data_IF_460699746284
#
_entry.id   IF_460699746284
#
_cell.length_a   1.000
_cell.length_b   1.000
_cell.length_c   1.000
_cell.angle_alpha   90.00
_cell.angle_beta   90.00
_cell.angle_gamma   90.00
#
_symmetry.space_group_name_H-M   'P 1'
#
loop_
_entity.id
_entity.type
_entity.pdbx_description
1 polymer ?
#
# COMPACT_ATOMS: atom_id res chain seq x y z
N UNK A 1 -32.87 -2.74 24.62
CA UNK A 1 -32.73 -3.57 23.51
C UNK A 1 -32.93 -3.04 22.14
N UNK A 2 -32.16 -2.42 21.40
CA UNK A 2 -32.64 -2.58 20.08
C UNK A 2 -31.34 -2.61 19.21
N UNK A 3 -31.47 -2.87 18.04
CA UNK A 3 -30.32 -3.84 17.16
C UNK A 3 -29.26 -3.52 16.30
N UNK A 4 -28.28 -3.15 16.27
CA UNK A 4 -27.32 -2.58 15.62
C UNK A 4 -27.09 -3.02 13.75
N UNK A 5 -28.58 -2.93 13.31
CA UNK A 5 -28.77 -3.36 12.07
C UNK A 5 -29.36 -2.16 11.31
N UNK A 6 -29.29 -1.14 11.17
CA UNK A 6 -29.88 0.01 10.22
C UNK A 6 -28.63 0.95 10.13
N UNK A 7 -27.99 1.22 9.67
CA UNK A 7 -27.29 2.21 8.50
C UNK A 7 -25.78 1.94 7.82
N UNK A 8 -26.52 1.69 6.72
CA UNK A 8 -25.99 1.57 4.72
C UNK A 8 -26.09 1.79 4.47
N UNK A 9 -27.12 3.17 4.01
CA UNK A 9 -27.65 3.56 2.87
C UNK A 9 -27.09 4.24 2.21
N UNK A 10 -26.92 4.55 0.49
CA UNK A 10 -26.73 4.98 -0.10
C UNK A 10 -25.64 6.08 -0.37
N UNK A 11 -24.69 6.16 -1.21
CA UNK A 11 -24.72 6.99 -3.26
C UNK A 11 -24.03 6.27 -3.83
N UNK A 12 -24.22 6.35 -4.80
CA UNK A 12 -23.76 6.08 -6.48
C UNK A 12 -22.79 7.43 -6.67
N UNK A 13 -21.65 7.29 -6.74
CA UNK A 13 -20.99 8.90 -7.50
C UNK A 13 -20.59 8.05 -9.10
N UNK A 14 -20.24 9.32 -9.82
CA UNK A 14 -20.17 8.86 -11.68
C UNK A 14 -18.86 8.50 -12.12
N UNK A 15 -19.07 7.99 -13.13
CA UNK A 15 -17.40 7.80 -14.08
C UNK A 15 -16.93 9.05 -14.37
N UNK A 16 -15.15 8.73 -14.40
CA UNK A 16 -14.31 9.65 -14.76
C UNK A 16 -12.99 9.13 -14.48
N UNK A 17 -11.82 9.51 -15.23
CA UNK A 17 -10.57 8.64 -14.71
C UNK A 17 -10.04 8.00 -14.21
N UNK A 18 -9.65 6.63 -14.82
CA UNK A 18 -8.93 5.69 -14.75
C UNK A 18 -7.83 5.73 -14.52
N UNK A 19 -7.20 4.43 -13.90
CA UNK A 19 -5.52 4.29 -14.33
C UNK A 19 -4.74 5.16 -12.32
N UNK A 20 -5.87 5.60 -11.52
CA UNK A 20 -5.28 5.95 -10.17
C UNK A 20 -5.69 5.12 -9.31
N UNK A 21 -6.91 4.28 -9.71
CA UNK A 21 -8.28 3.40 -8.89
C UNK A 21 -7.36 2.24 -8.58
N UNK A 22 -6.98 1.52 -8.66
CA UNK A 22 -6.29 -0.10 -8.86
C UNK A 22 -5.34 0.14 -7.73
N UNK A 23 -4.06 1.57 -7.57
CA UNK A 23 -3.00 1.27 -6.64
C UNK A 23 -3.14 1.48 -5.59
N UNK A 24 -4.76 2.02 -5.11
CA UNK A 24 -5.02 2.41 -3.55
C UNK A 24 -4.71 0.83 -3.11
N UNK A 25 -6.11 -0.38 -3.86
CA UNK A 25 -6.34 -1.11 -2.93
C UNK A 25 -5.23 -2.23 -2.92
N UNK A 26 -3.82 -2.25 -3.61
CA UNK A 26 -2.54 -3.23 -3.02
C UNK A 26 -1.91 -2.48 -2.10
N UNK A 27 -1.92 -0.93 -1.85
CA UNK A 27 -0.94 -0.42 -0.30
C UNK A 27 -1.82 -0.36 0.29
N UNK A 28 -3.48 -0.33 0.30
CA UNK A 28 -4.43 -0.24 1.33
C UNK A 28 -4.65 -1.74 1.63
N UNK A 29 -4.35 -2.69 0.91
CA UNK A 29 -4.34 -4.08 1.48
C UNK A 29 -3.14 -4.71 2.81
N UNK A 30 -2.25 -3.77 2.46
CA UNK A 30 -1.33 -3.74 3.99
C UNK A 30 -2.21 -3.25 4.91
N UNK A 31 -3.10 -2.03 4.48
CA UNK A 31 -3.45 -1.34 5.62
C UNK A 31 -4.53 -2.04 6.38
N UNK A 32 -5.03 -2.78 5.10
CA UNK A 32 -6.76 -3.18 6.21
C UNK A 32 -6.35 -4.10 6.52
N UNK A 33 -5.51 -5.20 7.07
CA UNK A 33 -5.20 -6.46 8.12
C UNK A 33 -5.03 -5.04 9.93
N UNK A 34 -4.24 -4.40 9.78
CA UNK A 34 -4.49 -3.26 10.86
C UNK A 34 -5.73 -3.33 11.99
N UNK A 35 -7.12 -3.57 11.08
CA UNK A 35 -8.11 -2.76 11.61
C UNK A 35 -8.76 -4.42 12.55
N UNK A 36 -8.57 -5.57 12.07
CA UNK A 36 -9.16 -6.65 12.22
C UNK A 36 -8.13 -7.94 13.36
N UNK A 37 -6.97 -6.98 13.75
CA UNK A 37 -6.45 -7.83 14.76
C UNK A 37 -6.74 -7.29 16.03
N UNK A 38 -7.21 -6.14 16.11
CA UNK A 38 -7.00 -5.25 17.67
C UNK A 38 -8.51 -5.60 18.35
N UNK A 39 -9.08 -6.41 17.95
CA UNK A 39 -10.49 -6.98 18.79
C UNK A 39 -10.30 -8.61 19.04
N UNK A 40 -9.37 -9.48 18.65
CA UNK A 40 -9.54 -10.94 19.24
C UNK A 40 -8.86 -11.01 20.87
N UNK A 41 -8.42 -9.73 21.10
CA UNK A 41 -7.29 -10.73 22.53
C UNK A 41 -7.33 -9.85 23.96
N UNK A 42 -8.28 -8.62 23.82
CA UNK A 42 -8.56 -7.86 25.05
C UNK A 42 -9.46 -8.55 26.04
N UNK A 43 -8.78 -9.20 26.99
CA UNK A 43 -8.85 -9.06 28.15
C UNK A 43 -9.12 -7.83 29.06
N UNK A 44 -10.11 -7.62 29.36
CA UNK A 44 -10.37 -6.29 30.49
C UNK A 44 -9.14 -5.65 31.16
N UNK A 45 -8.26 -5.70 30.99
CA UNK A 45 -7.05 -5.21 31.63
C UNK A 45 -7.11 -3.54 30.77
N UNK A 46 -7.16 -2.48 30.97
CA UNK A 46 -7.22 -1.06 31.00
C UNK A 46 -5.47 -1.07 29.95
N UNK A 47 -5.65 -1.51 28.49
CA UNK A 47 -4.77 -1.08 27.34
C UNK A 47 -4.93 0.40 27.31
N UNK A 48 -4.39 1.51 27.31
CA UNK A 48 -4.43 2.48 26.97
C UNK A 48 -3.72 2.73 25.13
N UNK A 49 -4.95 3.12 24.53
CA UNK A 49 -4.74 2.99 22.91
C UNK A 49 -3.23 3.14 22.84
N UNK A 50 -2.41 3.14 21.72
CA UNK A 50 -1.51 3.58 21.69
C UNK A 50 -1.47 4.50 19.78
N UNK A 51 -1.04 5.46 20.16
CA UNK A 51 -1.33 6.42 19.13
C UNK A 51 -0.36 6.72 17.85
N UNK A 52 -1.14 6.33 17.02
CA UNK A 52 -0.51 6.02 14.95
C UNK A 52 -0.49 7.11 14.12
N UNK A 53 0.63 7.64 13.70
CA UNK A 53 0.97 8.19 12.41
C UNK A 53 0.80 7.39 11.44
N UNK A 54 0.15 7.59 10.41
CA UNK A 54 0.85 6.68 9.25
C UNK A 54 0.51 7.81 7.96
N UNK A 55 2.26 7.85 7.47
CA UNK A 55 1.98 8.34 6.32
C UNK A 55 2.27 7.54 5.28
N UNK A 56 1.45 7.50 3.96
CA UNK A 56 1.52 6.89 2.34
C UNK A 56 2.48 7.96 1.34
N UNK A 57 3.32 7.39 0.79
CA UNK A 57 4.14 7.92 -0.36
C UNK A 57 4.06 7.30 -1.78
N UNK A 58 2.77 7.36 -2.14
CA UNK A 58 2.21 6.71 -3.32
C UNK A 58 3.03 7.18 -4.53
N UNK A 59 3.63 6.36 -5.28
CA UNK A 59 4.37 7.11 -6.06
C UNK A 59 3.61 6.62 -7.91
N UNK A 60 4.37 7.05 -8.99
CA UNK A 60 3.73 6.73 -9.90
C UNK A 60 5.32 6.85 -11.15
N UNK A 61 5.37 6.21 -11.99
CA UNK A 61 6.64 6.65 -12.50
C UNK A 61 6.28 7.53 -14.12
N UNK A 62 7.59 8.18 -14.37
CA UNK A 62 6.53 9.74 -14.80
C UNK A 62 7.98 9.29 -16.01
N UNK A 63 8.77 9.17 -16.44
CA UNK A 63 10.13 9.25 -17.19
C UNK A 63 11.13 7.85 -16.58
N UNK A 64 12.25 7.88 -17.49
CA UNK A 64 13.26 6.88 -17.37
C UNK A 64 14.25 7.55 -15.87
N UNK A 65 13.78 6.57 -14.57
CA UNK A 65 14.86 6.73 -13.80
C UNK A 65 14.06 8.41 -12.61
N UNK A 66 13.06 8.24 -12.99
CA UNK A 66 11.64 9.26 -12.18
C UNK A 66 10.68 8.95 -11.95
N UNK A 67 10.01 9.38 -10.66
CA UNK A 67 8.83 9.02 -10.15
C UNK A 67 8.10 10.19 -9.54
N UNK A 68 6.96 10.39 -9.61
CA UNK A 68 6.13 11.53 -9.12
C UNK A 68 5.36 10.89 -7.77
N UNK A 69 5.38 11.13 -6.70
CA UNK A 69 4.58 10.56 -5.76
C UNK A 69 3.16 11.64 -5.02
N UNK A 70 2.67 10.97 -4.60
CA UNK A 70 1.61 11.95 -4.02
C UNK A 70 1.41 11.09 -2.32
N UNK A 71 1.18 12.12 -1.33
CA UNK A 71 1.74 11.78 0.02
C UNK A 71 0.08 11.46 0.70
N UNK A 72 0.04 10.87 1.62
CA UNK A 72 -0.81 10.65 2.21
C UNK A 72 -0.85 10.61 3.51
N UNK A 73 -1.80 11.21 4.99
CA UNK A 73 -1.38 11.41 6.00
C UNK A 73 -2.52 10.76 7.59
N UNK A 74 -2.54 10.00 8.37
CA UNK A 74 -3.82 10.05 9.06
C UNK A 74 -3.28 9.76 10.54
N UNK A 75 -3.66 10.50 11.44
CA UNK A 75 -3.23 9.95 12.83
C UNK A 75 -4.56 9.12 13.48
N UNK A 76 -4.60 8.19 14.17
CA UNK A 76 -5.18 7.47 15.04
C UNK A 76 -4.67 6.59 16.21
N UNK A 77 -5.57 6.38 17.22
CA UNK A 77 -5.46 5.69 18.32
C UNK A 77 -5.88 4.12 17.91
N UNK A 78 -5.37 3.09 18.47
CA UNK A 78 -5.44 1.41 18.17
C UNK A 78 -4.81 0.90 19.33
N UNK A 79 -4.87 -0.51 19.35
CA UNK A 79 -4.24 -1.44 19.99
C UNK A 79 -4.24 -2.48 18.96
N UNK A 80 -2.53 -3.05 19.47
CA UNK A 80 -2.08 -4.47 19.13
C UNK A 80 -1.92 -4.05 17.02
N UNK A 81 -1.66 -3.26 16.78
CA UNK A 81 -1.64 -2.96 15.56
C UNK A 81 -0.64 -3.65 14.37
N UNK A 82 -1.21 -4.82 13.87
CA UNK A 82 0.29 -5.31 13.40
C UNK A 82 0.53 -4.21 11.91
N UNK A 83 2.02 -3.90 12.18
CA UNK A 83 2.39 -2.93 11.07
C UNK A 83 2.96 -3.81 10.26
N UNK A 84 2.98 -3.37 8.93
CA UNK A 84 3.67 -3.89 7.84
C UNK A 84 5.37 -3.55 7.90
N UNK A 85 5.77 -4.51 7.80
CA UNK A 85 7.16 -4.01 7.11
C UNK A 85 8.41 -4.78 6.28
N UNK A 86 8.38 -3.88 5.47
CA UNK A 86 9.38 -4.26 4.28
C UNK A 86 10.54 -5.26 4.71
N UNK A 87 11.03 -4.74 5.68
CA UNK A 87 12.29 -5.17 6.08
C UNK A 87 12.05 -7.11 6.83
N UNK A 88 10.83 -7.25 6.84
CA UNK A 88 10.32 -8.74 7.28
C UNK A 88 10.09 -9.48 6.18
N UNK A 89 10.00 -9.25 5.03
CA UNK A 89 9.73 -9.88 3.78
C UNK A 89 11.44 -10.28 3.12
N UNK A 90 11.97 -11.02 3.70
CA UNK A 90 13.33 -11.80 3.51
C UNK A 90 12.78 -13.05 2.74
N UNK A 91 11.78 -13.78 2.27
CA UNK A 91 11.53 -14.68 2.26
C UNK A 91 10.54 -14.87 0.84
N UNK A 92 10.56 -15.12 -0.41
CA UNK A 92 9.39 -15.05 -1.40
C UNK A 92 8.72 -16.54 -0.92
N UNK A 93 7.24 -15.92 -0.57
CA UNK A 93 5.75 -16.61 -0.46
C UNK A 93 4.98 -16.19 -1.42
N UNK A 94 4.12 -17.12 -2.00
CA UNK A 94 3.10 -16.87 -2.79
C UNK A 94 1.96 -18.05 -2.38
N UNK A 95 0.97 -16.79 -2.68
CA UNK A 95 -0.75 -17.84 -2.28
C UNK A 95 -1.37 -17.38 -3.61
N UNK A 96 -2.59 -18.19 -3.44
CA UNK A 96 -3.56 -17.72 -3.81
C UNK A 96 -4.65 -17.04 -3.27
N UNK A 97 -5.06 -15.85 -3.74
CA UNK A 97 -6.45 -15.23 -3.03
C UNK A 97 -7.25 -14.23 -3.82
N UNK A 98 -8.41 -14.19 -3.16
CA UNK A 98 -9.50 -13.33 -4.05
C UNK A 98 -9.03 -11.72 -3.99
N UNK A 99 -9.53 -11.62 -5.31
CA UNK A 99 -9.35 -10.10 -6.11
C UNK A 99 -10.14 -9.04 -4.90
N UNK A 100 -9.42 -8.40 -3.94
CA UNK A 100 -10.48 -7.36 -3.81
C UNK A 100 -10.20 -6.25 -4.63
N UNK A 101 -11.65 -5.37 -4.52
CA UNK A 101 -11.93 -4.66 -5.34
C UNK A 101 -12.59 -3.45 -4.76
N UNK A 102 -12.64 -3.68 -3.82
CA UNK A 102 -13.00 -2.41 -2.45
C UNK A 102 -12.48 -1.52 -2.69
N UNK A 103 -12.68 -0.55 -2.38
CA UNK A 103 -11.57 0.49 -2.41
C UNK A 103 -11.93 1.62 -1.26
N UNK A 104 -10.67 1.85 0.18
CA UNK A 104 -11.21 2.35 1.12
C UNK A 104 -10.40 3.12 0.95
N UNK A 105 -10.64 4.49 1.09
CA UNK A 105 -9.79 5.98 1.56
C UNK A 105 -9.65 5.80 2.96
N UNK A 106 -8.37 5.55 3.29
CA UNK A 106 -7.25 5.85 4.78
C UNK A 106 -8.45 7.14 5.32
N UNK A 107 -8.72 6.92 6.44
CA UNK A 107 -9.11 7.84 7.53
C UNK A 107 -8.59 7.66 8.71
N UNK A 108 -8.42 9.08 9.58
CA UNK A 108 -7.88 9.10 10.59
C UNK A 108 -9.05 9.44 11.59
N UNK A 109 -8.76 8.74 12.76
CA UNK A 109 -10.02 9.96 14.17
C UNK A 109 -9.23 10.75 14.69
N UNK A 110 -8.03 11.23 14.64
CA UNK A 110 -7.30 12.09 15.37
C UNK A 110 -6.68 13.13 14.41
N UNK A 111 -6.42 14.38 15.14
CA UNK A 111 -5.45 15.56 14.15
C UNK A 111 -4.57 15.40 14.88
N UNK A 112 -3.39 15.66 14.04
CA UNK A 112 -1.91 16.01 14.02
C UNK A 112 -1.45 17.53 14.03
N UNK A 113 -2.49 18.56 14.50
CA UNK A 113 -2.53 19.67 13.94
C UNK A 113 -3.25 20.29 12.70
N UNK A 114 -3.33 22.04 12.49
CA UNK A 114 -3.92 21.94 11.37
C UNK A 114 -3.33 22.06 10.16
N UNK A 115 -1.87 21.92 10.32
CA UNK A 115 -1.27 20.78 9.01
C UNK A 115 -0.38 20.32 9.59
N UNK A 116 0.70 19.15 8.63
CA UNK A 116 1.70 18.33 8.65
C UNK A 116 2.20 19.40 7.26
N UNK A 117 3.73 18.82 7.88
CA UNK A 117 5.13 19.47 7.05
C UNK A 117 5.59 18.01 6.37
N UNK A 118 5.81 17.77 4.83
CA UNK A 118 6.54 16.41 4.25
C UNK A 118 8.12 17.07 3.62
N UNK A 119 9.25 16.38 3.44
CA UNK A 119 10.47 17.06 2.68
C UNK A 119 10.39 15.60 1.50
N UNK A 120 10.42 16.10 0.57
CA UNK A 120 10.60 14.83 -0.45
C UNK A 120 11.74 15.48 -1.25
N UNK A 121 12.42 14.86 -2.12
CA UNK A 121 13.65 15.03 -2.69
C UNK A 121 14.51 16.89 -1.87
N UNK A 122 14.35 17.48 -0.93
CA UNK A 122 14.30 19.20 -0.73
C UNK A 122 13.40 19.56 -0.57
N UNK A 123 12.61 19.05 -1.10
CA UNK A 123 11.26 20.23 -1.25
C UNK A 123 10.33 19.95 -0.14
N UNK A 124 10.03 20.73 0.57
CA UNK A 124 9.21 21.58 1.45
C UNK A 124 7.92 21.36 1.19
N UNK A 125 6.82 20.36 1.78
CA UNK A 125 5.19 20.61 0.85
C UNK A 125 4.72 20.91 2.38
N UNK A 126 3.65 21.59 2.58
CA UNK A 126 2.23 21.66 3.68
C UNK A 126 1.26 20.75 3.45
N UNK A 127 0.63 20.19 4.29
CA UNK A 127 -0.22 19.39 4.00
C UNK A 127 -1.75 19.90 4.80
N UNK A 128 -2.39 20.27 4.62
CA UNK A 128 -3.57 20.52 5.70
C UNK A 128 -4.12 19.62 5.91
N UNK A 129 -5.11 19.42 7.03
CA UNK A 129 -5.77 19.01 7.53
C UNK A 129 -7.17 18.91 7.09
N UNK A 130 -8.20 18.00 6.51
CA UNK A 130 -9.44 17.68 5.91
C UNK A 130 -10.35 17.15 6.54
N UNK A 131 -11.16 18.19 7.58
CA UNK A 131 -11.90 17.35 8.79
C UNK A 131 -13.39 16.07 8.12
N UNK A 132 -13.48 16.83 7.07
CA UNK A 132 -14.26 16.33 5.99
C UNK A 132 -13.77 14.55 5.31
N UNK A 133 -12.58 14.13 5.23
CA UNK A 133 -11.83 13.42 4.89
C UNK A 133 -10.97 12.35 6.27
N UNK A 134 -10.83 13.54 6.95
CA UNK A 134 -10.06 13.08 8.40
C UNK A 134 -8.87 12.59 8.78
N UNK A 135 -8.28 13.40 7.38
CA UNK A 135 -6.70 12.96 7.33
C UNK A 135 -6.13 14.18 6.29
N UNK A 136 -4.61 14.18 6.00
CA UNK A 136 -3.79 14.88 5.46
C UNK A 136 -3.56 14.11 4.18
N UNK A 137 -3.35 15.24 2.80
CA UNK A 137 -3.50 14.92 1.42
C UNK A 137 -2.27 15.96 0.97
N UNK A 138 -1.74 15.47 0.16
CA UNK A 138 -1.18 16.41 -1.40
C UNK A 138 -2.30 16.91 -2.27
N UNK A 139 -2.39 18.10 -2.45
CA UNK A 139 -3.34 18.75 -3.00
C UNK A 139 -3.56 17.91 -4.53
N UNK A 140 -4.85 17.56 -5.24
CA UNK A 140 -4.61 17.16 -6.52
C UNK A 140 -3.98 18.18 -7.16
N UNK A 141 -2.98 17.48 -8.63
CA UNK A 141 -2.48 18.10 -9.58
C UNK A 141 -0.82 18.63 -9.26
N UNK A 142 -0.77 18.37 -8.02
CA UNK A 142 0.83 19.12 -7.54
C UNK A 142 1.61 17.81 -7.01
N UNK A 143 2.06 16.02 -8.12
CA UNK A 143 2.76 15.35 -7.42
C UNK A 143 4.02 16.12 -6.79
N UNK A 144 5.00 15.19 -6.49
CA UNK A 144 6.22 15.34 -6.16
C UNK A 144 7.52 14.88 -7.14
N UNK A 145 8.20 15.52 -7.49
CA UNK A 145 9.05 14.96 -8.49
C UNK A 145 10.00 14.05 -7.28
N UNK A 146 10.13 12.94 -7.84
CA UNK A 146 12.01 12.40 -6.73
C UNK A 146 12.72 11.50 -7.81
N UNK A 147 13.85 10.85 -7.21
CA UNK A 147 14.76 9.79 -8.12
C UNK A 147 15.06 9.14 -7.21
N UNK A 148 15.58 7.86 -7.85
CA UNK A 148 16.53 6.66 -6.91
C UNK A 148 17.59 7.40 -5.74
N UNK A 149 16.95 6.77 -4.57
CA UNK A 149 18.21 6.86 -3.44
C UNK A 149 17.86 8.33 -2.56
N UNK A 150 16.11 8.96 -3.16
CA UNK A 150 15.94 10.42 -2.17
C UNK A 150 15.07 9.63 -1.06
N UNK A 151 15.16 10.71 -0.14
CA UNK A 151 14.10 10.51 1.29
C UNK A 151 13.40 11.36 1.53
N UNK A 152 12.20 10.47 1.75
CA UNK A 152 10.99 11.76 2.26
C UNK A 152 11.10 11.63 3.75
N UNK A 153 10.61 13.01 4.06
CA UNK A 153 10.48 13.61 6.10
C UNK A 153 9.17 13.91 6.00
N UNK A 154 8.73 13.48 7.13
CA UNK A 154 7.74 13.74 7.87
C UNK A 154 7.61 14.62 9.08
N UNK A 155 6.85 15.37 9.26
CA UNK A 155 6.31 16.10 10.48
C UNK A 155 5.43 16.66 11.14
N UNK A 156 4.84 15.91 11.61
CA UNK A 156 3.44 16.01 12.68
C UNK A 156 3.93 16.93 13.84
N UNK A 157 3.50 18.49 13.96
CA UNK A 157 3.51 19.14 15.30
C UNK A 157 2.84 18.55 16.15
N UNK A 158 2.04 17.78 16.17
CA UNK A 158 0.53 17.27 16.80
C UNK A 158 -0.33 18.39 17.18
N UNK A 159 -1.31 17.91 18.31
CA UNK A 159 -2.44 18.83 18.62
C UNK A 159 -2.74 19.58 19.51
N UNK A 160 -1.52 18.71 20.43
CA UNK A 160 -1.67 18.88 21.75
C UNK A 160 -1.62 17.83 22.49
N UNK A 161 -3.07 17.31 23.39
CA UNK A 161 -3.46 16.54 23.94
C UNK A 161 -3.72 15.27 23.21
N UNK A 162 -4.56 14.98 21.64
CA UNK A 162 -4.86 13.93 21.24
C UNK A 162 -3.71 13.06 20.73
N UNK A 163 -3.06 13.96 19.78
CA UNK A 163 -1.49 13.32 19.34
C UNK A 163 -0.52 14.10 19.69
N UNK A 164 0.78 13.28 19.76
CA UNK A 164 1.70 14.29 20.15
C UNK A 164 2.67 14.37 18.58
N UNK A 165 3.44 15.47 19.08
CA UNK A 165 4.47 15.51 17.85
C UNK A 165 5.27 14.35 17.53
N UNK A 166 5.63 14.39 16.01
CA UNK A 166 6.29 13.08 15.70
C UNK A 166 6.75 13.51 14.85
N UNK A 167 7.76 12.79 14.12
CA UNK A 167 9.07 13.29 13.13
C UNK A 167 9.65 11.77 12.67
N UNK A 168 10.17 11.53 11.26
CA UNK A 168 10.24 10.34 10.58
C UNK A 168 10.84 10.84 9.14
N UNK A 169 11.81 9.94 9.00
CA UNK A 169 11.47 9.65 7.44
C UNK A 169 12.35 8.36 7.06
N UNK A 170 11.74 7.97 5.44
CA UNK A 170 12.04 6.80 4.81
C UNK A 170 12.16 7.01 3.50
N UNK A 171 13.11 6.28 2.61
CA UNK A 171 13.82 6.05 1.79
C UNK A 171 12.57 6.05 0.87
N UNK A 172 12.41 6.60 -0.02
CA UNK A 172 11.26 6.46 -1.51
C UNK A 172 11.34 5.27 -2.43
N UNK A 173 10.36 4.47 -2.66
CA UNK A 173 10.66 3.48 -3.50
C UNK A 173 11.12 3.61 -4.95
N UNK A 174 12.17 3.22 -5.48
CA UNK A 174 12.61 3.22 -6.14
C UNK A 174 11.86 3.08 -7.60
N UNK A 175 11.77 3.67 -8.54
CA UNK A 175 10.82 3.27 -9.78
C UNK A 175 11.03 1.54 -10.57
N UNK A 176 9.90 0.60 -10.28
CA UNK A 176 10.08 -0.27 -10.82
C UNK A 176 10.39 -0.85 -12.39
N UNK A 177 11.44 -1.26 -13.00
CA UNK A 177 11.39 -1.64 -14.36
C UNK A 177 11.36 -3.13 -14.32
N UNK A 178 10.32 -3.58 -15.06
CA UNK A 178 10.11 -5.36 -15.15
C UNK A 178 10.60 -5.72 -16.74
N UNK A 179 11.83 -6.93 -16.19
CA UNK A 179 12.28 -7.34 -17.69
C UNK A 179 11.36 -8.00 -18.63
N UNK A 180 11.98 -8.32 -19.58
CA UNK A 180 10.92 -9.01 -20.68
C UNK A 180 10.07 -10.20 -20.18
N UNK A 181 8.67 -10.27 -20.45
CA UNK A 181 7.51 -11.11 -20.11
C UNK A 181 7.28 -11.72 -21.08
N UNK A 182 7.10 -13.12 -21.58
CA UNK A 182 6.89 -14.34 -22.27
C UNK A 182 5.45 -15.84 -21.76
N UNK A 183 4.50 -15.91 -22.33
CA UNK A 183 3.53 -16.65 -21.71
C UNK A 183 4.27 -17.83 -21.74
N UNK A 184 4.37 -18.56 -20.66
CA UNK A 184 4.91 -19.67 -20.46
C UNK A 184 3.65 -21.01 -21.11
N UNK A 185 4.53 -21.93 -21.74
CA UNK A 185 3.81 -22.93 -21.79
C UNK A 185 2.99 -23.74 -20.49
N UNK A 186 2.20 -24.45 -20.40
CA UNK A 186 1.72 -25.36 -19.44
C UNK A 186 2.14 -26.36 -18.31
N UNK A 187 2.10 -25.91 -17.32
CA UNK A 187 2.94 -26.60 -17.01
C UNK A 187 4.43 -25.98 -16.63
N UNK A 188 4.78 -24.99 -17.54
CA UNK A 188 6.54 -24.67 -17.55
C UNK A 188 6.07 -23.55 -16.11
N UNK A 189 7.74 -22.92 -15.60
CA UNK A 189 7.51 -22.13 -14.74
C UNK A 189 7.39 -20.94 -15.46
N UNK A 190 7.22 -19.60 -14.54
CA UNK A 190 7.32 -18.20 -15.05
C UNK A 190 8.03 -17.71 -14.24
N UNK A 191 9.61 -17.19 -15.13
CA UNK A 191 10.44 -16.46 -14.58
C UNK A 191 10.20 -14.65 -14.81
N UNK A 192 9.84 -14.37 -13.60
CA UNK A 192 10.07 -12.72 -13.21
C UNK A 192 11.34 -12.35 -13.06
N UNK A 193 11.82 -11.07 -13.56
CA UNK A 193 12.92 -10.32 -13.46
C UNK A 193 12.47 -8.53 -13.34
N UNK A 194 12.59 -8.27 -12.40
CA UNK A 194 13.09 -6.77 -12.70
C UNK A 194 14.65 -5.75 -12.15
N UNK A 195 14.48 -4.54 -11.54
CA UNK A 195 15.71 -3.86 -11.60
C UNK A 195 15.54 -3.94 -9.79
N UNK A 196 16.27 -4.91 -9.27
CA UNK A 196 16.51 -5.10 -7.86
C UNK A 196 17.15 -4.43 -7.11
N UNK A 197 16.97 -3.99 -5.65
CA UNK A 197 18.01 -2.97 -5.39
C UNK A 197 18.81 -4.16 -4.08
N UNK A 198 18.21 -4.95 -4.11
CA UNK A 198 19.04 -5.87 -2.59
C UNK A 198 19.01 -4.98 -1.40
N UNK A 199 18.24 -3.91 -1.35
CA UNK A 199 18.15 -3.19 0.08
C UNK A 199 17.61 -3.94 0.55
N UNK A 200 17.77 -4.92 2.16
CA UNK A 200 17.25 -5.24 2.82
C UNK A 200 15.71 -4.48 3.43
N UNK A 201 16.05 -2.95 3.22
CA UNK A 201 14.30 -2.23 3.78
C UNK A 201 13.55 -1.95 2.41
N UNK A 202 13.95 -2.94 1.17
CA UNK A 202 12.79 -2.91 0.34
C UNK A 202 12.46 -4.23 0.08
N UNK A 203 11.10 -4.46 -0.21
CA UNK A 203 10.51 -5.58 -0.26
C UNK A 203 9.47 -5.55 -1.89
N UNK A 204 9.12 -6.51 -2.48
CA UNK A 204 8.02 -6.87 -3.42
C UNK A 204 7.42 -7.38 -3.38
N UNK A 205 5.99 -6.72 -3.69
CA UNK A 205 4.59 -7.67 -3.90
C UNK A 205 4.42 -7.48 -5.37
N UNK A 206 4.19 -9.13 -5.54
CA UNK A 206 3.65 -9.36 -6.51
C UNK A 206 2.18 -9.68 -7.09
N UNK A 207 1.22 -9.75 -7.82
CA UNK A 207 0.15 -9.80 -8.26
C UNK A 207 -0.59 -10.25 -9.67
N UNK A 208 -0.38 -11.41 -9.82
CA UNK A 208 -1.07 -12.16 -11.15
C UNK A 208 -2.10 -12.17 -11.23
N UNK A 209 -3.18 -11.42 -11.57
CA UNK A 209 -4.81 -11.34 -11.54
C UNK A 209 -5.50 -12.11 -12.56
N UNK A 210 -6.55 -12.60 -12.31
CA UNK A 210 -7.08 -13.39 -13.77
C UNK A 210 -8.62 -13.83 -13.53
N UNK A 211 -9.58 -13.38 -14.20
CA UNK A 211 -10.78 -13.95 -14.60
C UNK A 211 -10.84 -15.48 -13.89
N UNK A 212 -12.28 -15.86 -13.10
CA UNK A 212 -12.81 -17.11 -12.71
C UNK A 212 -13.17 -17.44 -14.08
N UNK A 213 -13.75 -18.78 -14.15
CA UNK A 213 -14.77 -19.45 -15.49
C UNK A 213 -15.83 -18.43 -15.24
N UNK A 214 -16.90 -18.56 -16.52
CA UNK A 214 -17.79 -17.87 -16.44
C UNK A 214 -18.80 -18.52 -16.16
N UNK A 215 -19.63 -18.30 -14.84
CA UNK A 215 -20.43 -19.04 -14.01
C UNK A 215 -19.83 -19.11 -12.56
N UNK A 216 -19.01 -19.28 -12.25
CA UNK A 216 -18.34 -19.64 -11.03
C UNK A 216 -19.05 -18.06 -9.85
N UNK A 217 -19.39 -18.87 -9.20
CA UNK A 217 -19.83 -18.32 -7.41
C UNK A 217 -18.62 -17.63 -6.31
N UNK A 218 -17.59 -17.77 -7.20
CA UNK A 218 -16.45 -16.66 -6.54
C UNK A 218 -15.83 -15.64 -7.32
N UNK A 219 -15.61 -14.68 -6.57
CA UNK A 219 -15.00 -13.46 -7.31
C UNK A 219 -13.59 -13.58 -7.85
N UNK A 220 -13.24 -13.16 -8.63
CA UNK A 220 -11.85 -13.13 -9.60
C UNK A 220 -10.45 -14.01 -8.72
N UNK A 221 -10.11 -14.16 -9.10
CA UNK A 221 -8.56 -14.73 -8.45
C UNK A 221 -7.31 -13.94 -8.14
N UNK A 222 -6.32 -14.05 -8.20
CA UNK A 222 -5.30 -13.63 -8.11
C UNK A 222 -3.67 -14.98 -7.24
N UNK A 223 -2.37 -14.68 -8.00
CA UNK A 223 -1.66 -15.34 -6.94
C UNK A 223 -1.37 -13.96 -6.43
N UNK A 224 -0.86 -13.76 -5.54
CA UNK A 224 0.05 -12.68 -4.49
C UNK A 224 1.02 -13.28 -3.81
N UNK A 225 1.89 -12.80 -4.32
CA UNK A 225 3.49 -13.17 -3.32
C UNK A 225 4.01 -11.63 -2.76
N UNK A 226 4.71 -12.17 -1.65
CA UNK A 226 5.55 -11.32 -1.11
C UNK A 226 6.49 -11.29 -1.10
N UNK A 227 7.82 -10.64 -2.16
CA UNK A 227 8.91 -11.13 -2.01
C UNK A 227 10.03 -10.24 -1.87
N UNK A 228 11.35 -11.06 -1.37
CA UNK A 228 12.53 -10.02 -1.62
C UNK A 228 13.03 -8.79 -2.41
N UNK A 229 13.39 -7.62 -2.59
CA UNK A 229 13.84 -7.19 -3.76
C UNK A 229 15.01 -7.36 -4.09
N UNK A 230 15.40 -8.65 -5.23
CA UNK A 230 16.21 -9.11 -5.16
C UNK A 230 16.52 -9.12 -6.66
N UNK A 231 15.66 -9.11 -7.40
CA UNK A 231 15.62 -8.63 -8.65
C UNK A 231 14.94 -9.75 -9.66
N UNK A 232 14.77 -11.19 -8.68
CA UNK A 232 13.86 -12.38 -9.47
C UNK A 232 13.17 -13.16 -9.09
N UNK A 233 12.12 -13.73 -9.38
CA UNK A 233 11.20 -14.70 -9.02
C UNK A 233 10.59 -15.84 -9.96
N UNK A 234 10.98 -17.16 -9.36
CA UNK A 234 10.25 -18.23 -10.14
C UNK A 234 8.86 -18.54 -9.69
N UNK A 235 7.75 -18.75 -10.25
CA UNK A 235 6.60 -19.05 -9.89
C UNK A 235 6.65 -20.42 -10.56
N UNK A 236 6.40 -21.40 -9.69
CA UNK A 236 6.21 -22.42 -10.13
C UNK A 236 4.94 -22.91 -11.23
N UNK A 237 5.35 -23.76 -12.28
CA UNK A 237 3.77 -24.06 -13.42
C UNK A 237 3.00 -24.24 -12.48
N UNK A 238 2.96 -25.45 -11.67
CA UNK A 238 1.52 -25.83 -11.06
C UNK A 238 0.23 -24.72 -10.12
N UNK A 239 1.06 -23.80 -9.69
CA UNK A 239 0.88 -22.58 -9.15
C UNK A 239 0.07 -21.37 -10.55
N UNK A 240 0.17 -21.59 -11.84
CA UNK A 240 -0.01 -20.83 -12.70
C UNK A 240 -0.97 -21.29 -13.72
N UNK A 241 -1.27 -22.52 -13.42
CA UNK A 241 -2.48 -22.92 -14.34
C UNK A 241 -3.77 -22.51 -14.66
N UNK A 242 -4.32 -22.13 -13.38
CA UNK A 242 -5.59 -21.30 -13.57
C UNK A 242 -5.11 -19.85 -14.01
N UNK A 243 -3.78 -19.01 -13.94
CA UNK A 243 -3.86 -17.90 -14.66
C UNK A 243 -3.42 -17.91 -16.33
N UNK A 244 -3.09 -19.37 -16.78
CA UNK A 244 -2.79 -19.69 -17.77
C UNK A 244 -3.96 -19.89 -18.35
N UNK A 245 -4.94 -20.95 -17.98
CA UNK A 245 -6.39 -21.32 -18.74
C UNK A 245 -7.04 -20.23 -18.73
N UNK A 246 -6.98 -19.02 -17.90
CA UNK A 246 -7.77 -17.80 -17.90
C UNK A 246 -7.71 -17.18 -19.48
N UNK A 247 -8.94 -16.75 -20.51
CA UNK A 247 -8.54 -16.59 -21.78
C UNK A 247 -8.75 -15.23 -22.03
N UNK A 248 -8.86 -14.04 -21.21
CA UNK A 248 -8.43 -12.84 -21.16
C UNK A 248 -8.65 -12.52 -19.93
N UNK A 249 -8.32 -10.71 -19.86
CA UNK A 249 -8.27 -9.52 -19.05
C UNK A 249 -7.12 -10.42 -17.57
N UNK A 250 -5.85 -10.78 -17.93
CA UNK A 250 -4.93 -11.34 -17.35
C UNK A 250 -3.92 -10.00 -17.02
N UNK A 251 -3.58 -9.65 -16.09
CA UNK A 251 -2.61 -8.73 -15.87
C UNK A 251 -1.47 -9.41 -14.64
N UNK A 252 -0.08 -8.46 -14.51
CA UNK A 252 0.65 -8.52 -13.90
C UNK A 252 0.95 -6.97 -13.33
N UNK A 253 0.94 -6.96 -11.96
CA UNK A 253 1.41 -5.73 -11.02
C UNK A 253 2.52 -6.10 -10.00
N UNK A 254 3.75 -5.57 -10.45
CA UNK A 254 4.73 -5.65 -9.11
C UNK A 254 4.51 -4.58 -8.53
N UNK A 255 4.57 -4.06 -7.16
CA UNK A 255 4.84 -3.10 -6.42
C UNK A 255 6.06 -3.14 -5.47
N UNK A 256 7.05 -2.07 -5.53
CA UNK A 256 8.13 -2.29 -4.58
C UNK A 256 7.54 -1.02 -3.41
N UNK A 257 7.69 -1.68 -2.45
CA UNK A 257 7.38 -0.42 -0.83
C UNK A 257 8.59 -0.89 -0.07
N UNK A 258 8.75 0.23 0.70
CA UNK A 258 9.56 0.41 1.88
C UNK A 258 8.91 0.79 2.60
N UNK A 259 9.32 0.59 4.27
CA UNK A 259 8.44 1.07 5.38
C UNK A 259 9.74 1.58 6.27
N UNK A 260 9.43 2.38 7.30
CA UNK A 260 10.13 2.47 8.28
C UNK A 260 9.14 3.47 9.16
N UNK A 261 8.82 2.84 10.58
CA UNK A 261 8.50 2.61 11.99
C UNK A 261 9.35 3.72 12.90
N UNK A 262 8.71 4.63 13.08
CA UNK A 262 9.25 5.47 14.52
C UNK A 262 8.83 5.86 14.95
N UNK A 263 9.22 5.25 16.58
CA UNK A 263 8.77 5.46 17.95
C UNK A 263 9.38 6.77 18.38
N UNK A 264 7.99 7.36 18.68
CA UNK A 264 8.66 8.67 19.30
C UNK A 264 7.43 9.61 20.27
N UNK A 265 7.93 10.05 21.20
CA UNK A 265 6.97 11.11 22.48
C UNK A 265 5.42 10.13 22.48
N UNK A 266 5.61 8.86 22.39
CA UNK A 266 4.75 7.72 22.86
C UNK A 266 3.72 8.03 21.78
N UNK A 267 4.02 8.14 20.42
CA UNK A 267 3.37 7.62 19.41
C UNK A 267 4.28 6.56 18.41
N UNK A 268 3.78 5.99 17.57
CA UNK A 268 4.14 5.47 16.35
C UNK A 268 4.33 5.53 14.78
N UNK A 269 5.22 6.45 13.96
CA UNK A 269 4.79 6.66 13.03
C UNK A 269 5.29 6.00 11.74
N UNK A 270 4.71 5.49 11.41
CA UNK A 270 4.56 4.12 10.49
C UNK A 270 4.73 5.04 8.96
N UNK A 271 5.80 5.44 8.30
CA UNK A 271 6.17 5.92 6.83
C UNK A 271 6.15 4.35 6.10
N UNK A 272 5.20 4.77 4.92
CA UNK A 272 5.22 3.91 3.69
C UNK A 272 6.13 4.61 2.23
N UNK A 273 6.44 4.08 1.55
CA UNK A 273 6.14 4.51 -0.06
C UNK A 273 6.41 3.37 -0.99
N UNK A 274 5.80 3.75 -2.23
CA UNK A 274 5.20 2.60 -2.84
C UNK A 274 5.36 3.37 -4.45
N UNK A 275 6.13 1.86 -5.12
CA UNK A 275 5.50 2.52 -6.68
C UNK A 275 5.11 1.20 -7.54
N UNK A 276 4.50 0.86 -8.44
CA UNK A 276 4.20 0.19 -9.20
C UNK A 276 4.14 0.14 -10.63
N UNK A 277 4.31 -0.85 -11.25
CA UNK A 277 4.01 -1.33 -12.53
C UNK A 277 3.46 -2.42 -12.92
N UNK A 278 2.23 -2.06 -14.27
CA UNK A 278 1.28 -3.15 -14.22
C UNK A 278 1.43 -3.45 -16.09
N UNK A 279 1.52 -4.62 -16.40
CA UNK A 279 1.71 -5.07 -17.44
C UNK A 279 0.51 -5.95 -17.41
N UNK A 280 -0.79 -6.16 -19.06
CA UNK A 280 -1.64 -6.52 -19.38
C UNK A 280 -0.77 -8.02 -19.93
N UNK A 281 -0.92 -8.95 -19.38
CA UNK A 281 -0.26 -10.67 -19.97
C UNK A 281 -1.08 -10.77 -20.82
N UNK A 282 -0.11 -11.04 -22.55
CA UNK A 282 -0.55 -11.46 -23.59
C UNK A 282 -1.62 -12.19 -23.27
#
# INVERSE_FOLDING_TARGET
MLSLSDRLLMRTAPAGHDAARLISAVVQGLVLPVLLGACAGSTDNQQTGQKYGAANFVAKRTASGQASASATFVAFEGLGVPIPNSSAQQNDQCVYAAVDTSVVTARGDRSAGSAISIVVAGVTRTLPYSASDLRYATSAGAPITYTAGDVAQVSAPGDGASFPAVSGSVKLAEPLELGPLSTPTTGANLTLTWNGTNDATAAIILSMKYPNPVGSSYANEQIYCALRDDGSVTIPGGLLNPFLLASSKRSLTLVRWRTNLVTSNGANLHLTTSTDTTVAFP
#
